data_IF_483966555914
#
_entry.id   IF_483966555914
#
_cell.length_a   1.000
_cell.length_b   1.000
_cell.length_c   1.000
_cell.angle_alpha   90.00
_cell.angle_beta   90.00
_cell.angle_gamma   90.00
#
_symmetry.space_group_name_H-M   'P 1'
#
loop_
_entity.id
_entity.type
_entity.pdbx_description
1 polymer ?
#
# COMPACT_ATOMS: atom_id res chain seq x y z
N UNK A 1 -1.36 -1.61 -3.18
CA UNK A 1 -1.81 -1.49 -1.70
C UNK A 1 -2.82 -2.67 -1.64
N UNK A 2 -2.98 -3.57 -2.77
CA UNK A 2 -3.65 -5.05 -2.43
C UNK A 2 -3.35 -5.80 -1.53
N UNK A 3 -2.04 -5.85 -2.02
CA UNK A 3 -1.43 -7.03 -1.35
C UNK A 3 -0.68 -6.56 0.17
N UNK A 4 0.22 -5.31 -0.48
CA UNK A 4 0.76 -4.90 1.10
C UNK A 4 0.47 -3.68 1.45
N UNK A 5 0.79 -3.12 2.74
CA UNK A 5 0.30 -1.81 3.54
C UNK A 5 1.15 -1.14 4.30
N UNK A 6 1.42 -0.27 4.13
CA UNK A 6 2.32 0.60 5.28
C UNK A 6 1.73 0.62 7.13
N UNK A 7 2.45 1.10 7.60
CA UNK A 7 2.52 1.80 9.16
C UNK A 7 1.46 2.87 8.97
N UNK A 8 1.40 3.96 8.30
CA UNK A 8 0.60 4.94 7.99
C UNK A 8 0.15 5.09 6.45
N UNK A 9 -0.81 5.83 6.70
CA UNK A 9 -1.02 6.42 4.81
C UNK A 9 -1.96 8.20 5.24
N UNK A 10 -2.45 8.17 3.84
CA UNK A 10 -2.95 9.51 3.63
C UNK A 10 -4.19 9.19 3.60
N UNK A 11 -5.10 9.91 4.23
CA UNK A 11 -6.76 10.33 4.08
C UNK A 11 -7.04 11.10 3.16
N UNK A 12 -8.27 11.57 2.95
CA UNK A 12 -9.04 12.03 1.45
C UNK A 12 -8.03 14.00 1.57
N UNK A 13 -7.58 14.37 2.44
CA UNK A 13 -7.20 15.86 2.94
C UNK A 13 -6.27 15.53 3.13
N UNK A 14 -5.31 14.34 3.00
CA UNK A 14 -3.70 14.30 2.69
C UNK A 14 -3.22 14.40 4.43
N UNK A 15 -3.70 14.49 5.33
CA UNK A 15 -3.52 13.66 6.75
C UNK A 15 -2.96 12.45 6.61
N UNK A 16 -1.72 12.84 7.22
CA UNK A 16 -1.21 11.23 7.91
C UNK A 16 -2.01 10.47 8.82
N UNK A 17 -2.58 9.37 8.53
CA UNK A 17 -3.67 8.93 9.34
C UNK A 17 -2.74 6.70 9.14
N UNK A 18 -2.97 6.65 10.83
CA UNK A 18 -2.64 5.19 10.62
C UNK A 18 -3.11 4.15 9.98
N UNK A 19 -2.18 3.39 9.67
CA UNK A 19 -2.85 1.69 8.92
C UNK A 19 -2.97 0.53 9.40
N UNK A 20 -1.19 0.14 9.76
CA UNK A 20 -0.50 -0.81 10.53
C UNK A 20 -0.78 -0.07 11.90
N UNK A 21 0.22 1.15 12.10
CA UNK A 21 -0.29 1.16 13.07
C UNK A 21 -1.24 1.58 14.23
N UNK A 22 -1.26 1.37 15.17
CA UNK A 22 -2.45 1.81 16.04
C UNK A 22 -3.09 3.26 16.23
N UNK A 23 -2.17 4.19 16.40
CA UNK A 23 -2.57 5.43 16.32
C UNK A 23 -0.88 6.39 15.89
N UNK A 24 -1.14 7.45 15.85
CA UNK A 24 0.31 7.86 15.84
C UNK A 24 1.38 7.92 16.15
N UNK A 25 2.65 8.04 16.05
CA UNK A 25 3.58 7.39 17.01
C UNK A 25 3.70 8.30 18.14
N UNK A 26 4.42 8.08 19.51
CA UNK A 26 4.93 9.22 20.57
C UNK A 26 6.01 9.88 20.06
N UNK A 27 6.04 10.77 20.25
CA UNK A 27 7.33 11.38 19.46
C UNK A 27 8.59 12.11 20.95
N UNK A 28 9.39 11.73 20.91
CA UNK A 28 10.21 12.33 22.34
C UNK A 28 10.54 14.07 22.14
N UNK A 29 10.87 14.35 22.87
CA UNK A 29 10.61 16.03 23.09
C UNK A 29 11.77 16.70 22.24
N UNK A 30 13.07 15.87 22.22
CA UNK A 30 13.80 16.45 21.23
C UNK A 30 14.03 16.09 19.63
N UNK A 31 12.37 15.34 19.57
CA UNK A 31 12.07 15.23 17.82
C UNK A 31 12.83 13.91 17.47
N UNK A 32 13.63 13.47 18.07
CA UNK A 32 14.01 12.23 17.56
C UNK A 32 13.74 10.43 17.82
N UNK A 33 12.97 10.30 18.62
CA UNK A 33 12.38 8.97 18.85
C UNK A 33 11.20 8.93 18.85
N UNK A 34 10.84 8.32 17.95
CA UNK A 34 9.46 7.71 17.44
C UNK A 34 9.07 5.96 17.60
N UNK A 35 8.16 6.14 18.69
CA UNK A 35 7.66 4.49 19.21
C UNK A 35 6.49 4.99 19.07
N UNK A 36 6.08 3.83 17.90
CA UNK A 36 5.02 2.97 16.99
C UNK A 36 4.60 1.89 17.52
N UNK A 37 3.21 1.92 18.35
CA UNK A 37 2.77 0.73 18.66
C UNK A 37 1.83 0.08 17.09
N UNK A 38 1.67 -1.49 17.24
CA UNK A 38 1.17 -1.78 16.02
C UNK A 38 0.15 -2.18 16.58
N UNK A 39 -0.82 -2.45 15.36
CA UNK A 39 -2.42 -3.02 15.77
C UNK A 39 -2.86 -4.54 15.99
N UNK A 40 -3.05 -4.82 16.90
CA UNK A 40 -3.22 -6.36 17.31
C UNK A 40 -4.03 -7.30 16.59
N UNK A 41 -3.79 -7.95 16.22
CA UNK A 41 -4.83 -9.04 15.27
C UNK A 41 -4.19 -9.06 14.30
N UNK A 42 -3.67 -8.07 13.53
CA UNK A 42 -2.85 -8.23 12.14
C UNK A 42 -2.55 -9.19 11.62
N UNK A 43 -3.38 -9.99 10.41
CA UNK A 43 -2.59 -11.21 9.97
C UNK A 43 -2.12 -11.11 8.99
N UNK A 44 -1.17 -11.77 8.81
CA UNK A 44 -0.54 -11.78 7.52
C UNK A 44 -0.69 -13.08 6.47
N UNK A 45 -0.26 -12.78 4.96
CA UNK A 45 -1.15 -13.92 4.10
C UNK A 45 -0.84 -15.28 4.08
N UNK A 46 0.84 -15.19 5.27
CA UNK A 46 0.78 -16.76 5.42
C UNK A 46 0.08 -17.78 7.25
N UNK A 47 -0.64 -16.92 7.54
CA UNK A 47 -1.74 -17.31 8.68
C UNK A 47 -0.95 -16.47 10.04
N UNK A 48 0.19 -15.96 10.16
CA UNK A 48 0.43 -15.61 11.21
C UNK A 48 -0.15 -14.08 11.20
N UNK A 49 0.68 -13.69 13.14
CA UNK A 49 0.32 -12.43 13.23
C UNK A 49 1.20 -11.45 12.87
N UNK A 50 1.32 -10.27 12.63
CA UNK A 50 2.15 -9.17 12.20
C UNK A 50 2.99 -9.05 13.44
N UNK A 51 3.89 -8.77 13.43
CA UNK A 51 4.86 -8.39 14.80
C UNK A 51 6.04 -7.29 14.25
N UNK A 52 6.83 -6.65 15.69
CA UNK A 52 7.82 -5.98 15.19
C UNK A 52 9.10 -6.35 14.47
N UNK A 53 9.31 -7.43 14.59
CA UNK A 53 10.43 -8.06 13.55
C UNK A 53 10.29 -7.98 12.17
N UNK A 54 8.72 -8.11 11.61
CA UNK A 54 8.48 -8.08 9.96
C UNK A 54 8.39 -6.70 9.63
N UNK A 55 7.97 -5.50 10.61
CA UNK A 55 8.47 -4.23 10.35
C UNK A 55 10.00 -3.94 10.26
N UNK A 56 10.66 -4.32 11.62
CA UNK A 56 12.42 -3.74 11.26
C UNK A 56 12.80 -4.19 9.96
N UNK A 57 12.37 -5.15 9.81
CA UNK A 57 13.17 -6.14 8.47
C UNK A 57 12.53 -5.39 6.97
N UNK A 58 10.76 -5.07 7.03
CA UNK A 58 10.83 -4.38 5.98
C UNK A 58 11.39 -2.95 5.47
N UNK A 59 10.94 -2.34 6.85
CA UNK A 59 11.77 -0.89 6.37
C UNK A 59 13.17 -0.80 6.19
N UNK A 60 13.56 -2.05 7.08
CA UNK A 60 15.49 -2.20 6.61
C UNK A 60 15.61 -2.09 5.36
N UNK A 61 15.19 -3.30 4.24
CA UNK A 61 14.79 -3.50 3.26
C UNK A 61 14.62 -2.34 2.37
N UNK A 62 13.33 -1.64 2.79
CA UNK A 62 12.80 -0.30 2.29
C UNK A 62 13.89 0.80 2.08
N UNK A 63 14.50 0.82 3.05
CA UNK A 63 16.00 2.08 3.05
C UNK A 63 17.32 1.60 2.07
N UNK A 64 17.41 -0.05 1.92
CA UNK A 64 18.37 -0.47 1.36
C UNK A 64 17.80 -0.51 -0.07
N UNK A 65 16.88 -1.05 -0.80
CA UNK A 65 16.33 -0.84 -1.92
C UNK A 65 15.13 0.17 -2.54
N UNK A 66 14.71 0.68 -1.66
CA UNK A 66 13.89 2.14 -2.79
C UNK A 66 14.73 3.17 -2.65
N UNK A 67 14.94 4.12 -3.35
CA UNK A 67 15.41 5.72 -3.95
C UNK A 67 14.73 6.21 -2.15
N UNK A 68 13.93 6.53 -2.52
CA UNK A 68 13.03 7.22 -1.14
C UNK A 68 13.63 6.51 0.11
N UNK A 69 13.51 5.53 0.46
CA UNK A 69 14.32 4.66 1.40
C UNK A 69 15.48 5.12 1.77
N UNK A 70 16.48 5.13 0.67
CA UNK A 70 17.66 5.55 0.38
C UNK A 70 17.61 6.51 0.91
N UNK A 71 16.76 7.88 1.05
CA UNK A 71 16.92 8.97 1.58
C UNK A 71 16.83 9.35 2.95
N UNK A 72 15.69 8.16 3.29
CA UNK A 72 15.19 8.63 4.77
C UNK A 72 16.41 7.62 5.58
N UNK A 73 17.14 7.16 4.93
CA UNK A 73 17.93 6.11 5.75
C UNK A 73 19.41 6.73 6.49
N UNK A 74 19.16 8.21 5.66
CA UNK A 74 20.53 9.15 6.35
C UNK A 74 20.13 9.59 7.21
N UNK A 75 18.89 9.90 7.43
CA UNK A 75 18.54 10.68 8.78
C UNK A 75 18.41 9.51 10.27
N UNK A 76 17.90 8.48 9.79
CA UNK A 76 17.60 7.07 10.64
C UNK A 76 19.05 6.75 11.22
N UNK A 77 18.89 6.81 12.75
CA UNK A 77 20.52 6.22 13.21
C UNK A 77 19.77 4.84 13.28
N UNK A 78 18.50 3.99 14.26
CA UNK A 78 18.09 2.61 14.23
C UNK A 78 16.77 2.66 14.04
N UNK A 79 16.51 1.75 13.91
CA UNK A 79 14.94 1.10 14.00
C UNK A 79 14.90 -0.60 14.69
N UNK A 80 14.48 -0.74 15.32
CA UNK A 80 14.87 -1.89 16.35
C UNK A 80 13.22 -2.05 17.15
N UNK A 81 13.14 -2.76 17.53
CA UNK A 81 11.66 -3.73 18.74
C UNK A 81 11.79 -2.76 19.73
N UNK A 82 10.82 -2.09 19.70
CA UNK A 82 10.53 -1.27 20.94
C UNK A 82 9.43 -2.01 21.94
N UNK A 83 9.47 -3.20 21.93
CA UNK A 83 8.74 -4.03 23.35
C UNK A 83 7.23 -4.92 22.88
N UNK A 84 6.66 -5.36 23.60
CA UNK A 84 5.20 -5.69 23.00
C UNK A 84 4.29 -5.26 21.86
N UNK A 85 4.37 -5.71 20.92
CA UNK A 85 3.64 -4.75 19.41
C UNK A 85 4.10 -3.51 19.06
N UNK A 86 5.48 -3.06 19.66
CA UNK A 86 6.22 -2.14 19.12
C UNK A 86 7.33 -2.15 18.07
N UNK A 87 7.59 -0.69 17.63
CA UNK A 87 8.80 -0.75 17.29
C UNK A 87 9.53 0.72 17.34
N UNK A 88 10.29 1.00 17.54
CA UNK A 88 10.88 2.52 17.68
C UNK A 88 12.22 2.84 16.54
N UNK A 89 11.62 4.11 16.23
CA UNK A 89 12.71 4.55 14.85
C UNK A 89 13.54 5.59 15.88
N UNK A 90 14.67 5.37 15.40
CA UNK A 90 15.56 7.17 16.39
C UNK A 90 16.28 7.04 15.05
N UNK A 91 15.94 8.83 15.27
CA UNK A 91 16.46 9.71 14.10
C UNK A 91 18.05 10.46 14.37
N UNK A 92 19.01 10.73 13.82
CA UNK A 92 20.53 11.39 14.32
C UNK A 92 20.09 12.72 14.47
N UNK A 93 19.14 13.59 13.54
CA UNK A 93 18.45 14.80 13.97
C UNK A 93 16.83 15.11 13.84
N UNK A 94 15.99 15.85 14.28
CA UNK A 94 14.47 15.80 14.02
C UNK A 94 14.52 16.08 12.47
N UNK A 95 13.54 15.09 11.75
CA UNK A 95 13.16 14.98 10.75
C UNK A 95 11.49 15.00 10.21
N UNK A 96 10.85 16.09 10.67
CA UNK A 96 9.50 16.25 10.04
C UNK A 96 9.16 15.46 8.99
N UNK A 97 9.82 15.42 7.82
CA UNK A 97 8.69 14.47 6.88
C UNK A 97 8.92 12.71 7.24
N UNK A 98 9.50 12.13 8.32
CA UNK A 98 9.36 11.27 8.37
C UNK A 98 8.49 10.40 8.12
N UNK A 99 7.35 10.99 8.46
CA UNK A 99 5.86 10.23 8.62
C UNK A 99 4.97 10.14 7.26
N UNK A 100 5.39 11.26 6.91
CA UNK A 100 4.47 11.58 5.09
C UNK A 100 5.18 10.54 4.48
N UNK A 101 6.69 10.61 4.57
CA UNK A 101 7.43 9.45 3.78
C UNK A 101 7.26 7.99 3.92
N UNK A 102 6.91 7.59 4.65
CA UNK A 102 6.39 6.44 5.61
C UNK A 102 4.84 6.29 5.04
N UNK A 103 3.91 7.21 5.01
CA UNK A 103 2.56 7.19 4.16
C UNK A 103 2.93 7.16 3.04
N UNK A 104 3.58 7.64 2.25
CA UNK A 104 3.76 7.78 0.72
C UNK A 104 3.41 6.42 0.35
N UNK A 105 2.15 6.11 -1.01
CA UNK A 105 1.70 5.39 -1.94
C UNK A 105 3.04 5.12 -2.86
N UNK A 106 3.14 5.62 -3.53
CA UNK A 106 4.58 6.08 -4.53
C UNK A 106 5.61 5.48 -3.87
N UNK A 107 6.51 4.63 -4.14
CA UNK A 107 7.83 3.73 -3.33
C UNK A 107 7.50 3.41 -1.81
N UNK A 108 6.48 2.80 -1.73
CA UNK A 108 5.68 3.05 -0.41
C UNK A 108 6.72 1.74 0.42
N UNK A 109 6.95 2.51 1.90
CA UNK A 109 7.29 1.45 2.89
C UNK A 109 6.14 0.14 3.01
N UNK A 110 6.66 -0.64 2.19
CA UNK A 110 5.57 -1.84 2.27
C UNK A 110 6.23 -3.03 3.29
N UNK A 111 5.59 -3.17 4.15
CA UNK A 111 5.62 -4.06 5.27
C UNK A 111 5.34 -5.18 4.88
N UNK A 112 5.60 -6.21 5.22
CA UNK A 112 6.05 -7.69 4.55
C UNK A 112 6.38 -8.65 5.79
N UNK A 113 5.86 -10.15 5.25
CA UNK A 113 6.81 -11.14 6.43
C UNK A 113 8.08 -10.91 6.13
N UNK A 114 8.75 -11.16 7.11
CA UNK A 114 10.19 -11.17 7.37
C UNK A 114 10.93 -12.74 6.47
N UNK A 115 10.25 -13.65 6.84
CA UNK A 115 10.67 -15.20 6.34
C UNK A 115 10.33 -14.81 4.80
N UNK A 116 9.23 -13.83 4.04
CA UNK A 116 9.60 -13.35 2.74
C UNK A 116 10.40 -12.58 2.36
N UNK A 117 11.35 -11.88 3.28
CA UNK A 117 12.15 -10.94 2.04
C UNK A 117 13.34 -11.67 1.69
N UNK A 118 13.14 -11.58 0.16
CA UNK A 118 14.25 -11.93 -0.55
C UNK A 118 14.68 -11.00 -1.05
N UNK A 119 15.73 -10.74 -1.75
CA UNK A 119 16.21 -10.04 -3.29
C UNK A 119 16.98 -11.18 -4.61
N UNK A 120 15.72 -10.72 -5.75
CA UNK A 120 14.51 -10.40 -5.65
C UNK A 120 13.99 -11.18 -4.86
N UNK A 121 12.65 -10.33 -4.60
CA UNK A 121 11.28 -11.22 -4.12
C UNK A 121 10.68 -12.38 -4.49
N UNK A 122 10.46 -13.99 -4.16
CA UNK A 122 10.28 -14.88 -4.18
C UNK A 122 8.85 -15.17 -4.25
N UNK A 123 8.60 -14.58 -2.72
CA UNK A 123 7.16 -14.79 -2.54
C UNK A 123 6.66 -13.18 -2.44
N UNK A 124 5.25 -13.34 -1.87
CA UNK A 124 4.39 -12.12 -1.97
C UNK A 124 3.58 -12.19 -0.78
N UNK A 125 4.21 -12.22 0.63
CA UNK A 125 3.45 -11.95 1.81
C UNK A 125 3.31 -10.73 2.62
N UNK A 126 2.15 -10.38 2.29
CA UNK A 126 2.17 -8.93 3.24
C UNK A 126 0.71 -8.76 4.07
N UNK A 127 0.09 -7.86 4.09
CA UNK A 127 -1.30 -7.80 5.39
C UNK A 127 -2.44 -7.66 4.16
N UNK A 128 -2.46 -6.75 3.33
CA UNK A 128 -3.64 -6.56 2.67
C UNK A 128 -4.60 -7.40 1.99
N UNK A 129 -5.80 -6.54 1.83
CA UNK A 129 -7.23 -7.45 1.85
C UNK A 129 -7.09 -8.33 0.16
N UNK A 130 -6.22 -8.77 -0.51
CA UNK A 130 -5.86 -9.74 -1.60
C UNK A 130 -4.40 -10.27 -1.14
N UNK A 131 -4.09 -11.51 -1.43
CA UNK A 131 -2.91 -12.06 -1.47
C UNK A 131 -3.05 -12.23 -3.43
N UNK A 132 -1.33 -12.68 -3.08
CA UNK A 132 -0.77 -12.80 -4.61
C UNK A 132 -1.40 -14.13 -4.99
N UNK A 133 -1.49 -15.04 -5.72
CA UNK A 133 -2.09 -16.36 -6.29
C UNK A 133 -0.98 -16.25 -7.83
N UNK A 134 -0.98 -15.29 -8.59
CA UNK A 134 0.10 -16.17 -9.69
C UNK A 134 0.15 -14.86 -10.53
N UNK A 135 1.50 -15.19 -11.55
CA UNK A 135 1.78 -13.89 -12.28
C UNK A 135 1.72 -15.22 -13.47
N UNK A 136 1.15 -14.34 -15.27
CA UNK A 136 1.25 -14.85 -16.05
C UNK A 136 2.30 -13.74 -16.77
N UNK A 137 3.83 -13.70 -17.21
CA UNK A 137 4.27 -12.88 -17.76
C UNK A 137 3.58 -12.26 -19.26
N UNK A 138 3.19 -10.73 -19.53
CA UNK A 138 2.94 -10.22 -20.32
C UNK A 138 1.18 -10.54 -20.47
N UNK A 139 0.56 -11.66 -19.89
CA UNK A 139 -0.87 -11.95 -19.74
C UNK A 139 -1.88 -11.26 -18.80
N UNK A 140 -1.35 -11.33 -16.89
CA UNK A 140 -2.03 -10.60 -16.06
C UNK A 140 -0.83 -11.38 -15.14
N UNK A 141 -1.53 -10.46 -13.70
CA UNK A 141 -1.39 -10.52 -12.18
C UNK A 141 -2.64 -11.38 -11.80
N UNK A 142 -2.56 -12.37 -11.04
CA UNK A 142 -4.07 -12.92 -10.42
C UNK A 142 -3.73 -12.56 -9.08
N UNK A 143 -4.83 -11.79 -8.17
CA UNK A 143 -4.60 -11.91 -6.54
C UNK A 143 -6.10 -12.35 -6.26
N UNK A 144 -6.02 -13.21 -4.93
CA UNK A 144 -7.38 -13.59 -4.40
C UNK A 144 -7.48 -12.82 -2.89
N UNK A 145 -9.15 -12.84 -2.80
CA UNK A 145 -9.19 -12.41 -1.32
C UNK A 145 -8.42 -12.93 -0.39
N UNK A 146 -7.86 -12.05 0.37
CA UNK A 146 -7.73 -12.43 1.88
C UNK A 146 -8.81 -12.71 3.43
N UNK A 147 -9.44 -14.01 3.07
CA UNK A 147 -10.50 -13.84 3.85
C UNK A 147 -10.08 -13.44 5.41
N UNK A 148 -8.92 -13.85 5.83
CA UNK A 148 -8.64 -13.69 7.06
C UNK A 148 -7.94 -11.70 7.10
N UNK A 149 -8.12 -11.11 6.22
CA UNK A 149 -8.03 -9.66 6.38
C UNK A 149 -8.75 -8.71 7.40
N UNK A 150 -7.66 -7.56 8.13
CA UNK A 150 -7.64 -7.71 9.84
C UNK A 150 -8.06 -5.90 9.29
N UNK A 151 -9.10 -6.05 8.57
CA UNK A 151 -9.38 -4.36 8.11
C UNK A 151 -9.87 -3.30 9.27
N UNK A 152 -9.56 -1.86 9.46
CA UNK A 152 -9.61 -0.96 10.10
C UNK A 152 -11.34 -0.78 10.23
N UNK A 153 -11.65 -0.14 11.68
CA UNK A 153 -12.98 0.53 12.07
C UNK A 153 -13.48 1.52 11.65
N UNK A 154 -12.53 2.21 11.27
CA UNK A 154 -12.38 3.74 11.05
C UNK A 154 -13.26 3.91 9.55
N UNK A 155 -14.21 4.44 9.37
CA UNK A 155 -14.85 4.79 7.76
C UNK A 155 -13.97 5.07 6.81
N UNK A 156 -13.95 4.59 5.68
CA UNK A 156 -13.05 5.07 4.64
C UNK A 156 -12.64 6.24 4.35
N UNK A 157 -11.11 6.88 3.59
CA UNK A 157 -11.27 8.17 3.63
C UNK A 157 -9.69 8.55 3.18
N UNK A 158 -9.55 8.13 1.40
CA UNK A 158 -8.65 8.38 0.98
C UNK A 158 -8.24 6.89 0.99
N UNK A 159 -6.67 6.48 1.39
CA UNK A 159 -5.99 5.73 1.23
C UNK A 159 -6.17 4.90 2.62
N UNK A 160 -6.91 5.59 3.50
CA UNK A 160 -7.14 5.60 5.40
C UNK A 160 -8.08 4.61 5.45
N UNK A 161 -8.30 4.35 6.53
CA UNK A 161 -9.97 3.63 7.41
C UNK A 161 -10.34 2.22 6.57
N UNK A 162 -11.83 1.65 6.67
CA UNK A 162 -11.89 0.29 6.88
C UNK A 162 -11.29 0.36 5.17
N UNK A 163 -11.11 -1.09 4.81
CA UNK A 163 -11.06 -1.42 3.30
C UNK A 163 -11.77 -2.62 3.11
N UNK A 164 -12.55 -2.67 2.52
CA UNK A 164 -13.89 -3.77 2.11
C UNK A 164 -12.91 -5.15 0.94
N UNK A 165 -12.77 -6.16 0.84
CA UNK A 165 -12.49 -6.56 -0.63
C UNK A 165 -13.84 -7.96 -0.42
N UNK A 166 -14.61 -6.62 -1.78
CA UNK A 166 -16.22 -7.38 -1.75
C UNK A 166 -15.63 -8.78 -3.47
N UNK A 167 -14.86 -8.48 -4.02
CA UNK A 167 -14.62 -9.24 -5.12
C UNK A 167 -13.64 -10.56 -5.07
N UNK A 168 -13.93 -11.41 -5.34
CA UNK A 168 -12.94 -13.05 -4.98
C UNK A 168 -11.75 -12.71 -5.32
N UNK A 169 -11.81 -12.24 -6.73
CA UNK A 169 -10.23 -12.71 -7.34
C UNK A 169 -10.31 -11.33 -7.91
N UNK A 170 -8.96 -10.64 -8.10
CA UNK A 170 -8.67 -9.48 -9.13
C UNK A 170 -7.56 -9.87 -10.22
N UNK A 171 -8.16 -9.92 -11.42
CA UNK A 171 -7.17 -10.34 -12.24
C UNK A 171 -6.72 -8.50 -13.31
N UNK A 172 -5.58 -9.01 -13.00
CA UNK A 172 -4.43 -7.03 -13.67
C UNK A 172 -4.33 -7.77 -14.93
N UNK A 173 -4.40 -7.30 -15.82
CA UNK A 173 -4.50 -7.18 -17.07
C UNK A 173 -3.57 -6.51 -17.98
N UNK A 174 -2.43 -6.16 -18.32
CA UNK A 174 -1.46 -4.93 -19.36
C UNK A 174 -2.21 -5.08 -20.11
N UNK A 175 -2.64 -3.76 -21.00
CA UNK A 175 -2.98 -3.62 -21.93
C UNK A 175 -2.61 -2.05 -22.50
N UNK A 176 -1.05 -2.26 -22.83
CA UNK A 176 -0.50 -0.75 -23.72
C UNK A 176 -0.93 0.26 -23.92
N UNK A 177 -1.86 -0.50 -25.14
CA UNK A 177 -2.57 1.08 -26.03
C UNK A 177 -3.80 1.38 -25.38
N UNK A 178 -3.73 2.86 -25.21
CA UNK A 178 -5.22 3.65 -24.74
C UNK A 178 -6.68 3.09 -25.40
N UNK A 179 -6.55 3.02 -27.25
CA UNK A 179 -7.45 3.19 -27.65
C UNK A 179 -8.18 1.62 -27.57
N UNK A 180 -6.84 0.54 -27.19
CA UNK A 180 -7.63 -0.91 -27.10
C UNK A 180 -8.49 -1.22 -25.99
N UNK A 181 -7.58 -0.39 -24.49
CA UNK A 181 -8.65 -0.05 -23.52
C UNK A 181 -9.78 0.48 -23.61
N UNK A 182 -9.74 1.53 -23.87
CA UNK A 182 -11.38 2.38 -24.75
C UNK A 182 -12.82 1.45 -24.93
N UNK A 183 -11.60 0.51 -26.42
CA UNK A 183 -12.57 -0.47 -27.38
C UNK A 183 -12.86 -1.33 -26.46
N UNK A 184 -11.78 -2.02 -25.49
CA UNK A 184 -12.44 -3.05 -24.56
C UNK A 184 -13.36 -2.86 -23.26
N UNK A 185 -13.70 -1.74 -22.77
CA UNK A 185 -14.67 -1.09 -22.17
C UNK A 185 -15.94 -1.08 -22.59
N UNK A 186 -16.04 -0.07 -23.92
CA UNK A 186 -16.91 0.22 -24.77
C UNK A 186 -17.49 -1.69 -24.85
N UNK A 187 -16.44 -2.14 -25.21
CA UNK A 187 -16.98 -3.80 -25.13
C UNK A 187 -17.21 -4.66 -24.23
N UNK A 188 -17.32 -3.96 -22.49
CA UNK A 188 -17.28 -4.72 -21.80
C UNK A 188 -15.95 -6.18 -21.30
N UNK A 189 -15.39 -5.75 -22.09
CA UNK A 189 -14.15 -6.73 -21.70
C UNK A 189 -13.90 -7.07 -20.35
N UNK A 190 -13.21 -5.46 -19.86
CA UNK A 190 -12.92 -5.09 -18.72
C UNK A 190 -14.11 -4.27 -17.22
N UNK A 191 -13.77 -4.97 -16.35
CA UNK A 191 -14.81 -4.41 -15.55
C UNK A 191 -14.37 -3.01 -14.75
N UNK A 192 -13.04 -3.11 -14.58
CA UNK A 192 -12.38 -1.73 -14.36
C UNK A 192 -11.04 -1.36 -15.81
N UNK A 193 -11.21 -0.24 -16.22
CA UNK A 193 -10.41 0.34 -17.06
C UNK A 193 -9.36 1.50 -16.29
N UNK A 194 -8.13 1.79 -16.00
CA UNK A 194 -7.57 2.49 -15.79
C UNK A 194 -6.77 3.49 -16.59
N UNK A 195 -6.25 4.80 -16.67
CA UNK A 195 -5.59 5.55 -17.22
C UNK A 195 -6.34 5.66 -19.11
N UNK A 196 -7.59 6.01 -19.39
CA UNK A 196 -8.28 6.29 -20.39
C UNK A 196 -8.00 7.74 -20.65
N UNK A 197 -7.35 7.85 -21.71
CA UNK A 197 -7.42 9.40 -22.30
C UNK A 197 -8.68 10.37 -22.15
N UNK A 198 -8.35 11.18 -21.74
CA UNK A 198 -9.35 12.44 -21.57
C UNK A 198 -10.54 12.33 -22.69
N UNK A 199 -9.13 12.69 -23.85
CA UNK A 199 -10.42 12.84 -25.21
C UNK A 199 -11.21 11.51 -25.69
N UNK A 200 -11.42 10.54 -24.94
CA UNK A 200 -12.66 8.99 -25.08
C UNK A 200 -13.06 9.65 -23.97
N UNK A 201 -13.67 10.64 -23.13
CA UNK A 201 -14.48 11.10 -22.20
C UNK A 201 -15.92 10.74 -22.75
N UNK A 202 -16.27 11.84 -23.79
CA UNK A 202 -17.10 11.96 -24.52
C UNK A 202 -18.25 10.60 -24.97
N UNK A 203 -17.27 9.95 -25.29
CA UNK A 203 -17.26 8.98 -25.96
C UNK A 203 -17.94 7.88 -25.14
N UNK A 204 -17.18 7.83 -23.75
CA UNK A 204 -17.67 6.87 -22.83
C UNK A 204 -18.59 7.02 -22.16
N UNK A 205 -18.99 8.61 -21.88
CA UNK A 205 -20.48 9.67 -21.52
C UNK A 205 -21.43 8.90 -22.17
N UNK A 206 -21.63 8.70 -23.60
CA UNK A 206 -22.52 8.17 -24.77
C UNK A 206 -22.72 6.76 -25.04
N UNK A 207 -22.21 5.67 -23.84
CA UNK A 207 -21.48 4.26 -24.43
C UNK A 207 -23.42 3.74 -23.64
N UNK A 208 -24.63 4.77 -23.70
CA UNK A 208 -25.48 3.86 -23.13
C UNK A 208 -25.92 3.67 -21.98
N UNK A 209 -24.69 3.69 -20.65
CA UNK A 209 -24.40 2.96 -19.44
C UNK A 209 -23.93 1.82 -19.82
N UNK A 210 -23.35 1.05 -20.47
CA UNK A 210 -22.38 0.41 -20.98
C UNK A 210 -20.89 0.80 -19.91
N UNK A 211 -20.62 1.98 -19.88
CA UNK A 211 -19.66 2.53 -18.77
C UNK A 211 -19.78 3.63 -17.91
N UNK A 212 -19.10 3.86 -16.72
CA UNK A 212 -19.34 4.72 -15.52
C UNK A 212 -17.97 5.27 -15.89
N UNK A 213 -17.82 6.49 -16.47
CA UNK A 213 -16.19 7.51 -16.38
C UNK A 213 -16.25 7.62 -14.56
N UNK A 214 -14.87 7.79 -14.30
CA UNK A 214 -14.60 7.79 -12.98
C UNK A 214 -13.83 9.35 -13.20
N UNK A 215 -13.70 10.28 -13.10
CA UNK A 215 -12.64 11.56 -13.16
C UNK A 215 -12.15 11.43 -11.74
N UNK A 216 -10.71 11.18 -11.79
CA UNK A 216 -9.47 11.26 -10.61
C UNK A 216 -8.62 12.49 -10.67
N UNK A 217 -8.42 13.57 -10.12
CA UNK A 217 -7.59 14.44 -9.69
C UNK A 217 -6.06 13.42 -10.10
N UNK A 218 -5.78 14.09 -11.47
CA UNK A 218 -4.42 13.20 -11.66
C UNK A 218 -3.34 14.65 -11.28
N UNK A 219 -2.63 13.62 -9.81
CA UNK A 219 -1.73 14.74 -9.59
C UNK A 219 -0.42 14.02 -10.21
N UNK A 220 0.15 14.76 -11.66
CA UNK A 220 1.05 14.87 -12.52
C UNK A 220 2.34 14.51 -11.56
N UNK A 221 3.19 13.27 -11.55
CA UNK A 221 4.17 13.65 -10.55
C UNK A 221 5.49 13.32 -11.85
#
# INVERSE_FOLDING_TARGET
QHVYETLYTFDAKWNVVPMLAEALPKVSADGKSYSITLRKGVMLHNGRELNADDVVASLTRWMEQSPRGKAVAKEVESIKDGGPSGVEIVLKQPYAPLLSQLALPSGMAAIMAKDSIATPLATFVGTGPYQFKERKPDAYVLLTRFDKYSARKEAPSGYGGKREAAIQELRFVPVPNANTRVEGSLAGQYDFADLLPVEALTRLEKSGGKTVPILTPSFGF
#
